data_IF_803344051068
#
_entry.id   IF_803344051068
#
_cell.length_a   1.000
_cell.length_b   1.000
_cell.length_c   1.000
_cell.angle_alpha   90.00
_cell.angle_beta   90.00
_cell.angle_gamma   90.00
#
_symmetry.space_group_name_H-M   'P 1'
#
loop_
_entity.id
_entity.type
_entity.pdbx_description
1 polymer ?
#
# COMPACT_ATOMS: atom_id res chain seq x y z
N UNK A 1 1.89 -12.02 15.50
CA UNK A 1 2.61 -11.42 15.67
C UNK A 1 3.33 -9.80 15.97
N UNK A 2 1.92 -9.05 15.92
CA UNK A 2 2.01 -7.73 16.96
C UNK A 2 1.30 -8.01 18.68
N UNK A 3 0.80 -8.75 18.52
CA UNK A 3 0.37 -8.85 20.01
C UNK A 3 1.63 -9.42 20.64
N UNK A 4 2.57 -10.07 20.28
CA UNK A 4 3.97 -10.82 20.74
C UNK A 4 4.89 -9.40 20.88
N UNK A 5 5.11 -8.75 19.97
CA UNK A 5 5.88 -7.75 19.81
C UNK A 5 5.22 -6.45 21.01
N UNK A 6 3.81 -6.39 21.27
CA UNK A 6 3.60 -5.51 21.85
C UNK A 6 3.93 -5.92 23.76
N UNK A 7 3.65 -7.33 24.00
CA UNK A 7 4.15 -7.53 24.92
C UNK A 7 5.40 -7.85 25.46
N UNK A 8 6.39 -8.28 24.30
CA UNK A 8 7.38 -7.84 24.20
C UNK A 8 8.00 -6.87 25.09
N UNK A 9 7.83 -5.48 23.82
CA UNK A 9 8.23 -4.34 24.35
C UNK A 9 7.63 -3.33 25.50
N UNK A 10 6.32 -3.69 26.11
CA UNK A 10 6.14 -3.72 27.56
C UNK A 10 6.66 -4.18 28.26
N UNK A 11 7.05 -5.70 28.65
CA UNK A 11 7.98 -6.26 29.09
C UNK A 11 9.61 -5.88 29.60
N UNK A 12 9.61 -5.53 28.25
CA UNK A 12 11.01 -4.70 28.26
C UNK A 12 11.43 -3.45 28.58
N UNK A 13 10.44 -2.88 28.21
CA UNK A 13 10.11 -1.87 29.15
C UNK A 13 10.45 -1.25 30.28
N UNK A 14 9.59 -2.36 31.04
CA UNK A 14 9.35 -2.42 32.90
C UNK A 14 10.90 -2.87 33.20
N UNK A 15 11.66 -4.39 32.13
CA UNK A 15 12.73 -4.32 33.13
C UNK A 15 13.80 -3.41 32.99
N UNK A 16 13.82 -2.46 32.31
CA UNK A 16 14.64 -1.58 31.93
C UNK A 16 14.50 -0.49 32.48
N UNK A 17 13.17 -0.35 33.08
CA UNK A 17 12.69 0.94 33.79
C UNK A 17 12.81 2.57 33.15
N UNK A 18 12.53 1.94 32.39
CA UNK A 18 12.15 3.30 30.65
C UNK A 18 10.81 3.39 30.28
N UNK A 19 9.69 2.77 30.81
CA UNK A 19 8.67 2.59 30.94
C UNK A 19 7.78 2.84 32.03
N UNK A 20 7.11 3.47 32.14
CA UNK A 20 6.00 3.32 33.22
C UNK A 20 5.15 3.00 33.30
N UNK A 21 3.84 2.87 34.30
CA UNK A 21 1.93 2.55 33.89
C UNK A 21 2.13 3.81 33.42
N UNK A 22 1.85 4.80 33.45
CA UNK A 22 1.83 6.49 32.94
C UNK A 22 1.90 5.98 31.23
N UNK A 23 3.23 6.27 30.82
CA UNK A 23 3.59 5.13 29.48
C UNK A 23 2.83 4.38 28.81
N UNK A 24 2.81 2.87 29.37
CA UNK A 24 1.47 2.16 28.51
C UNK A 24 0.09 2.46 28.63
N UNK A 25 -0.05 3.65 29.55
CA UNK A 25 -1.61 3.97 29.58
C UNK A 25 -1.88 4.85 27.96
N UNK A 26 -1.05 6.18 28.38
CA UNK A 26 -0.57 7.09 27.24
C UNK A 26 -0.19 6.28 25.51
N UNK A 27 0.61 5.61 25.17
CA UNK A 27 0.33 4.55 24.27
C UNK A 27 -0.48 3.52 23.73
N UNK A 28 -1.32 3.03 25.06
CA UNK A 28 -2.59 2.73 24.54
C UNK A 28 -3.77 3.78 24.18
N UNK A 29 -3.88 4.86 24.80
CA UNK A 29 -4.69 6.15 24.47
C UNK A 29 -4.53 6.24 23.01
N UNK A 30 -3.05 6.42 22.23
CA UNK A 30 -2.36 6.90 21.11
C UNK A 30 -2.87 5.92 20.50
N UNK A 31 -2.91 4.46 20.50
CA UNK A 31 -3.24 2.89 19.90
C UNK A 31 -4.53 2.67 19.26
N UNK A 32 -5.37 3.89 20.08
CA UNK A 32 -6.93 4.02 20.09
C UNK A 32 -7.00 4.88 19.21
N UNK A 33 -6.57 6.24 19.42
CA UNK A 33 -6.60 6.73 18.18
C UNK A 33 -6.32 6.76 16.69
N UNK A 34 -5.27 6.15 16.76
CA UNK A 34 -4.59 5.49 15.67
C UNK A 34 -5.68 4.64 15.05
N UNK A 35 -6.04 3.57 15.56
CA UNK A 35 -6.79 2.98 14.88
C UNK A 35 -8.08 3.35 14.56
N UNK A 36 -8.94 4.40 15.54
CA UNK A 36 -10.10 4.87 14.87
C UNK A 36 -9.84 5.45 13.68
N UNK A 37 -8.76 6.31 13.72
CA UNK A 37 -8.31 6.84 11.89
C UNK A 37 -8.34 6.02 11.57
N UNK A 38 -7.98 5.00 11.62
CA UNK A 38 -7.99 3.75 10.26
C UNK A 38 -9.25 3.21 10.04
N UNK A 39 -9.88 2.84 10.99
CA UNK A 39 -11.24 2.69 11.36
C UNK A 39 -12.21 3.10 9.93
N UNK A 40 -12.19 4.74 10.42
CA UNK A 40 -13.18 5.55 9.70
C UNK A 40 -13.16 5.72 8.35
N UNK A 41 -11.24 5.63 7.70
CA UNK A 41 -11.15 5.52 6.44
C UNK A 41 -11.56 3.97 5.88
N UNK A 42 -11.55 2.74 6.58
CA UNK A 42 -11.30 1.43 5.75
C UNK A 42 -13.51 1.22 5.86
N UNK A 43 -14.11 2.22 6.51
CA UNK A 43 -15.72 2.28 6.26
C UNK A 43 -15.89 2.99 4.92
N UNK A 44 -15.32 4.25 4.64
CA UNK A 44 -15.39 5.25 3.68
C UNK A 44 -14.90 4.64 2.12
N UNK A 45 -13.89 3.44 2.35
CA UNK A 45 -13.31 3.01 1.35
C UNK A 45 -14.53 1.73 1.45
N UNK A 46 -14.66 1.23 2.25
CA UNK A 46 -15.95 -0.01 2.03
C UNK A 46 -17.23 0.67 1.17
N UNK A 47 -17.81 1.49 1.62
CA UNK A 47 -18.15 2.84 0.81
C UNK A 47 -18.37 2.63 -0.37
N UNK A 48 -17.25 3.39 -0.67
CA UNK A 48 -17.00 3.53 -1.75
C UNK A 48 -16.63 2.06 -3.35
N UNK A 49 -16.08 0.96 -2.36
CA UNK A 49 -16.06 0.09 -3.19
C UNK A 49 -17.32 -0.53 -3.37
N UNK A 50 -18.74 -0.65 -3.08
CA UNK A 50 -19.59 -1.15 -2.88
C UNK A 50 -20.36 -0.17 -3.69
N UNK A 51 -20.19 1.02 -4.18
CA UNK A 51 -20.47 2.09 -4.98
C UNK A 51 -19.69 1.93 -6.04
N UNK A 52 -18.39 1.80 -6.37
CA UNK A 52 -17.71 1.72 -7.71
C UNK A 52 -19.04 0.57 -8.35
N UNK A 53 -19.08 -0.64 -7.10
CA UNK A 53 -19.21 -2.07 -7.86
C UNK A 53 -20.60 -2.09 -8.48
N UNK A 54 -21.56 -1.17 -7.71
CA UNK A 54 -22.88 -0.38 -8.04
C UNK A 54 -23.18 -0.02 -9.65
N UNK A 55 -22.34 1.04 -9.69
CA UNK A 55 -21.72 1.93 -10.75
C UNK A 55 -20.75 0.97 -12.37
N UNK A 56 -20.72 -0.31 -11.95
CA UNK A 56 -20.08 -1.22 -13.04
C UNK A 56 -19.20 0.01 -13.27
N UNK A 57 -18.05 0.69 -12.15
CA UNK A 57 -16.79 0.89 -12.60
C UNK A 57 -15.83 -0.32 -13.16
N UNK A 58 -16.09 -1.74 -12.77
CA UNK A 58 -15.25 -2.79 -12.76
C UNK A 58 -15.12 -2.99 -14.90
N UNK A 59 -16.50 -2.51 -15.23
CA UNK A 59 -16.32 -2.76 -16.58
C UNK A 59 -15.50 -2.28 -17.25
N UNK A 60 -15.38 -0.69 -16.63
CA UNK A 60 -15.17 0.43 -17.55
C UNK A 60 -13.33 0.05 -17.29
N UNK A 61 -13.11 -0.47 -16.25
CA UNK A 61 -11.71 -0.76 -16.69
C UNK A 61 -11.25 -1.90 -17.70
N UNK A 62 -12.30 -2.79 -17.46
CA UNK A 62 -12.07 -4.52 -18.61
C UNK A 62 -12.34 -3.24 -19.65
N UNK A 63 -13.44 -2.45 -20.27
CA UNK A 63 -13.70 -2.32 -21.63
C UNK A 63 -11.72 -1.78 -22.17
N UNK A 64 -11.46 -0.29 -20.79
CA UNK A 64 -10.01 -0.07 -21.06
C UNK A 64 -8.72 -0.97 -21.30
N UNK A 65 -9.29 -2.12 -20.59
CA UNK A 65 -7.76 -2.71 -20.96
C UNK A 65 -7.88 -3.65 -22.42
N UNK A 66 -9.55 -3.75 -22.96
CA UNK A 66 -9.10 -4.66 -24.34
C UNK A 66 -8.32 -3.73 -25.48
N UNK A 67 -7.64 -2.15 -24.88
CA UNK A 67 -6.82 -1.68 -26.08
C UNK A 67 -5.55 -2.08 -26.17
N UNK A 68 -5.16 -3.11 -25.25
CA UNK A 68 -3.79 -3.73 -24.90
C UNK A 68 -3.63 -5.22 -25.49
N UNK A 69 -4.53 -5.04 -26.70
CA UNK A 69 -5.23 -6.60 -27.25
C UNK A 69 -4.58 -7.81 -26.08
N UNK A 70 -5.04 -7.78 -25.05
CA UNK A 70 -5.17 -9.06 -23.86
C UNK A 70 -3.78 -9.30 -23.58
N UNK A 71 -2.43 -8.22 -23.76
CA UNK A 71 -1.24 -8.48 -23.17
C UNK A 71 -1.43 -8.32 -21.60
N UNK A 72 -1.27 -9.61 -20.95
CA UNK A 72 -1.41 -9.12 -19.43
C UNK A 72 -0.36 -7.90 -18.86
N UNK A 73 0.73 -8.24 -19.35
CA UNK A 73 2.15 -7.61 -19.09
C UNK A 73 1.66 -5.96 -19.21
N UNK A 74 1.34 -5.81 -20.35
CA UNK A 74 0.76 -4.58 -20.48
C UNK A 74 -0.53 -3.95 -19.83
N UNK A 75 -0.72 -4.22 -19.12
CA UNK A 75 -2.20 -4.04 -18.39
C UNK A 75 -2.21 -4.43 -16.79
N UNK A 76 -0.84 -5.23 -15.89
CA UNK A 76 -0.55 -5.03 -15.37
C UNK A 76 0.19 -3.70 -15.18
N UNK A 77 1.08 -3.25 -16.11
CA UNK A 77 1.70 -1.68 -16.20
C UNK A 77 0.68 -0.92 -15.92
N UNK A 78 0.02 -0.85 -16.94
CA UNK A 78 -1.00 0.67 -17.38
C UNK A 78 -2.00 0.63 -15.67
N UNK A 79 -2.43 -0.86 -14.61
CA UNK A 79 -2.95 -0.86 -13.83
C UNK A 79 -2.03 0.05 -12.49
N UNK A 80 -0.53 -0.12 -12.80
CA UNK A 80 0.39 0.22 -12.13
C UNK A 80 0.92 1.74 -11.74
N UNK A 81 0.52 2.10 -13.28
CA UNK A 81 0.70 3.78 -13.18
C UNK A 81 -0.57 4.42 -12.78
N UNK A 82 -1.65 3.99 -13.11
CA UNK A 82 -2.68 4.27 -12.26
C UNK A 82 -2.31 4.17 -10.82
N UNK A 83 -2.17 3.25 -10.36
CA UNK A 83 -2.38 2.97 -8.91
C UNK A 83 -1.02 3.83 -8.29
N UNK A 84 0.17 4.32 -8.86
CA UNK A 84 1.07 4.80 -8.72
C UNK A 84 0.12 6.07 -8.43
N UNK A 85 0.02 6.84 -9.38
CA UNK A 85 -0.62 8.15 -9.22
C UNK A 85 -1.75 8.07 -7.81
N UNK A 86 -2.56 7.49 -7.86
CA UNK A 86 -3.28 7.68 -6.87
C UNK A 86 -2.93 7.61 -5.19
N UNK A 87 -1.71 6.64 -5.37
CA UNK A 87 -0.70 6.37 -4.02
C UNK A 87 0.05 7.64 -3.75
N UNK A 88 0.20 8.86 -4.89
CA UNK A 88 0.49 10.47 -4.58
C UNK A 88 -0.32 10.92 -3.98
N UNK A 89 -1.52 11.05 -3.90
CA UNK A 89 -2.54 11.72 -3.14
C UNK A 89 -3.30 11.15 -1.82
N UNK A 90 -3.61 9.30 -1.95
CA UNK A 90 -4.21 9.41 -1.22
C UNK A 90 -3.26 7.88 -0.40
N UNK A 91 -3.17 7.44 1.11
CA UNK A 91 -3.10 6.96 1.67
C UNK A 91 -2.85 5.60 1.42
N UNK A 92 -1.52 4.40 1.12
CA UNK A 92 -1.91 3.33 0.47
C UNK A 92 -2.67 2.54 1.18
N UNK A 93 -3.07 2.06 2.29
CA UNK A 93 -3.86 1.42 2.74
C UNK A 93 -5.57 1.58 2.37
N UNK A 94 -5.83 2.55 2.34
CA UNK A 94 -6.98 3.64 2.14
C UNK A 94 -7.12 3.39 0.47
N UNK A 95 -6.11 3.51 -0.57
CA UNK A 95 -6.11 3.60 -1.92
C UNK A 95 -6.29 1.74 -2.43
N UNK A 96 -5.46 1.05 -1.55
CA UNK A 96 -5.65 -0.42 -1.73
C UNK A 96 -7.13 -1.20 -1.54
N UNK A 97 -8.09 -0.60 -0.47
CA UNK A 97 -9.36 -0.66 -0.05
C UNK A 97 -10.46 -0.55 -1.23
N UNK A 98 -9.82 0.65 -1.46
CA UNK A 98 -10.79 1.32 -2.75
C UNK A 98 -10.96 1.32 -4.20
N UNK A 99 -9.01 0.92 -4.63
CA UNK A 99 -9.22 0.77 -5.70
C UNK A 99 -9.04 -0.96 -6.34
N UNK A 100 -8.30 -1.49 -5.28
CA UNK A 100 -8.20 -3.69 -5.80
C UNK A 100 -9.91 -3.77 -5.71
N UNK A 101 -10.92 -3.57 -5.19
CA UNK A 101 -12.24 -3.92 -5.50
C UNK A 101 -12.71 -3.79 -6.82
N UNK A 102 -12.21 -3.00 -7.56
CA UNK A 102 -12.25 -2.03 -9.01
C UNK A 102 -11.95 -2.94 -9.59
N UNK A 103 -10.20 -3.21 -9.14
CA UNK A 103 -9.75 -4.42 -10.81
C UNK A 103 -9.81 -5.61 -10.69
N UNK A 104 -10.77 -6.04 -9.25
CA UNK A 104 -11.13 -7.83 -9.38
C UNK A 104 -11.17 -8.22 -10.44
N UNK A 105 -11.99 -8.04 -10.94
CA UNK A 105 -12.59 -8.60 -12.36
C UNK A 105 -11.75 -9.21 -13.75
N UNK A 106 -10.27 -7.95 -13.49
CA UNK A 106 -9.14 -8.67 -14.45
C UNK A 106 -8.21 -9.04 -14.21
N UNK A 107 -8.46 -9.97 -12.74
CA UNK A 107 -7.78 -10.86 -12.23
C UNK A 107 -8.39 -12.04 -12.93
N UNK A 108 -9.45 -12.63 -12.40
CA UNK A 108 -10.28 -13.55 -13.53
C UNK A 108 -10.28 -13.64 -14.96
N UNK A 109 -10.24 -12.30 -15.57
CA UNK A 109 -10.39 -12.24 -17.33
C UNK A 109 -9.06 -12.58 -17.73
N UNK A 110 -7.91 -12.25 -16.98
CA UNK A 110 -6.49 -12.26 -17.37
C UNK A 110 -6.00 -13.76 -16.81
N UNK A 111 -6.36 -14.07 -15.79
CA UNK A 111 -5.99 -15.49 -14.97
C UNK A 111 -4.76 -14.89 -14.26
N UNK A 112 -4.65 -14.02 -13.48
CA UNK A 112 -3.62 -13.45 -12.45
C UNK A 112 -3.73 -14.20 -11.47
N UNK A 113 -2.63 -14.40 -11.00
CA UNK A 113 -2.63 -14.95 -9.45
C UNK A 113 -3.28 -14.10 -8.65
N UNK A 114 -4.16 -14.03 -7.54
CA UNK A 114 -4.33 -13.38 -6.88
C UNK A 114 -3.24 -12.45 -5.74
N UNK A 115 -2.25 -13.34 -5.50
CA UNK A 115 -1.26 -12.63 -4.03
C UNK A 115 -0.01 -11.90 -4.84
N UNK A 116 -0.11 -12.51 -6.17
CA UNK A 116 0.73 -12.30 -7.49
C UNK A 116 0.26 -10.71 -7.86
N UNK A 117 -0.99 -10.38 -7.78
CA UNK A 117 -1.71 -8.94 -8.09
C UNK A 117 -1.91 -8.35 -7.30
N UNK A 118 -2.01 -8.50 -5.99
CA UNK A 118 -1.69 -8.13 -4.77
C UNK A 118 -0.45 -7.18 -4.57
N UNK A 119 0.17 -8.09 -4.49
CA UNK A 119 1.70 -7.50 -4.28
C UNK A 119 2.13 -6.93 -5.52
N UNK A 120 1.72 -6.35 -6.68
CA UNK A 120 1.97 -5.52 -7.71
C UNK A 120 1.36 -4.29 -6.84
N UNK A 121 -0.18 -4.47 -6.64
CA UNK A 121 -0.72 -3.23 -5.93
C UNK A 121 0.08 -2.73 -4.85
N UNK A 122 0.28 -3.15 -4.11
CA UNK A 122 1.02 -3.07 -2.66
C UNK A 122 2.26 -2.23 -2.96
N UNK A 123 3.19 -2.78 -4.11
CA UNK A 123 4.48 -2.20 -4.30
C UNK A 123 4.91 -0.72 -5.03
N UNK A 124 3.37 -1.11 -5.78
CA UNK A 124 3.20 0.26 -6.46
C UNK A 124 2.36 1.21 -5.51
N UNK A 125 1.50 1.38 -5.09
CA UNK A 125 0.70 2.50 -4.17
C UNK A 125 2.11 2.81 -3.53
N UNK A 126 2.81 2.21 -2.16
CA UNK A 126 3.56 2.73 -1.72
C UNK A 126 5.03 2.99 -2.23
N UNK A 127 5.07 2.84 -3.01
CA UNK A 127 6.20 3.89 -4.05
C UNK A 127 5.24 5.40 -4.47
N UNK A 128 3.93 5.44 -4.75
CA UNK A 128 3.13 6.26 -4.76
C UNK A 128 3.28 7.25 -3.42
N UNK A 129 2.94 6.68 -2.11
CA UNK A 129 3.29 7.37 -1.00
C UNK A 129 4.25 8.01 -0.92
N UNK A 130 5.71 7.63 -1.64
CA UNK A 130 7.19 8.15 -1.32
C UNK A 130 7.15 9.53 -2.03
N UNK A 131 6.18 9.64 -3.05
CA UNK A 131 6.13 10.29 -4.90
C UNK A 131 5.53 11.53 -4.28
N UNK A 132 6.18 12.90 -4.86
CA UNK A 132 6.07 14.23 -4.74
C UNK A 132 4.41 14.10 -6.13
N UNK A 133 3.39 14.61 -5.38
CA UNK A 133 3.55 16.38 -4.94
C UNK A 133 3.18 15.67 -3.57
N UNK A 134 2.18 14.57 -2.81
CA UNK A 134 1.78 14.96 -1.95
C UNK A 134 2.67 14.29 -0.71
N UNK A 135 2.89 12.86 -1.19
CA UNK A 135 4.08 11.80 -0.31
C UNK A 135 4.23 11.23 0.75
N UNK A 136 2.79 11.10 1.51
CA UNK A 136 2.76 11.42 2.76
C UNK A 136 3.84 10.46 3.68
N UNK A 137 4.17 9.89 3.08
CA UNK A 137 5.54 9.15 3.86
C UNK A 137 6.85 9.70 4.14
N UNK A 138 7.03 10.69 2.91
CA UNK A 138 8.05 11.69 2.67
C UNK A 138 8.20 13.00 3.78
N UNK A 139 7.35 12.96 3.78
CA UNK A 139 6.95 14.22 4.68
C UNK A 139 7.04 13.96 6.47
N UNK A 140 6.55 12.16 6.83
CA UNK A 140 6.77 12.12 8.16
C UNK A 140 8.44 11.60 8.02
N UNK A 141 9.10 11.32 7.16
CA UNK A 141 10.31 11.56 7.15
C UNK A 141 11.21 12.28 7.41
N UNK A 142 10.80 13.10 6.44
CA UNK A 142 11.81 14.84 6.59
C UNK A 142 10.97 15.28 8.21
N UNK A 143 9.72 15.12 8.70
CA UNK A 143 9.82 15.07 10.30
C UNK A 143 10.57 14.84 11.39
N UNK A 144 10.65 13.45 11.46
CA UNK A 144 11.33 12.64 11.91
C UNK A 144 12.58 12.52 11.89
N UNK A 145 13.18 12.80 10.87
CA UNK A 145 14.80 13.20 10.34
C UNK A 145 15.45 14.88 10.64
N UNK A 146 14.40 15.74 10.75
CA UNK A 146 14.68 17.37 11.03
C UNK A 146 15.63 17.52 9.71
N UNK A 147 14.83 17.18 8.47
CA UNK A 147 15.98 17.64 7.64
C UNK A 147 14.75 18.26 6.75
N UNK A 148 15.53 19.16 5.85
CA UNK A 148 14.39 20.60 4.56
C UNK A 148 14.35 19.18 3.68
N UNK A 149 12.54 19.26 3.16
CA UNK A 149 12.04 18.59 2.25
C UNK A 149 12.42 18.46 1.18
N UNK A 150 13.36 19.50 0.46
CA UNK A 150 13.88 19.59 -0.51
C UNK A 150 15.15 18.67 -0.87
N UNK A 151 15.71 18.14 0.36
CA UNK A 151 16.80 17.09 0.22
C UNK A 151 16.56 15.90 0.52
N UNK A 152 15.43 15.80 0.90
CA UNK A 152 14.27 14.58 1.36
C UNK A 152 14.18 13.91 0.12
N UNK A 153 12.94 14.90 -1.04
CA UNK A 153 13.16 14.85 -2.41
C UNK A 153 13.97 14.37 -3.15
N UNK A 154 14.87 15.34 -3.47
CA UNK A 154 16.21 14.67 -3.73
C UNK A 154 16.84 13.24 -3.96
N UNK A 155 17.02 12.65 -2.64
CA UNK A 155 17.35 11.55 -2.33
C UNK A 155 15.91 10.44 -2.15
N UNK A 156 15.00 10.77 -2.25
CA UNK A 156 14.17 9.81 -2.80
C UNK A 156 13.50 9.24 -3.98
N UNK A 157 14.09 9.96 -4.76
CA UNK A 157 14.19 9.70 -6.05
C UNK A 157 14.43 8.40 -6.40
N UNK A 158 16.28 8.56 -6.00
CA UNK A 158 16.84 7.17 -5.96
C UNK A 158 16.18 5.77 -5.47
N UNK A 159 16.04 6.21 -4.44
CA UNK A 159 14.99 5.15 -3.83
C UNK A 159 13.52 4.87 -4.38
N UNK A 160 12.80 5.11 -5.21
CA UNK A 160 11.73 5.01 -6.38
C UNK A 160 12.08 4.72 -7.33
N UNK A 161 13.24 4.87 -7.87
CA UNK A 161 13.81 3.77 -8.98
C UNK A 161 14.28 2.99 -8.98
N UNK A 162 14.64 2.26 -7.48
CA UNK A 162 15.17 0.89 -7.20
C UNK A 162 13.63 0.17 -7.15
N UNK A 163 12.94 1.16 -6.47
CA UNK A 163 11.23 0.46 -5.72
C UNK A 163 10.65 -0.12 -7.51
N UNK A 164 10.68 1.36 -8.40
CA UNK A 164 9.99 0.80 -9.47
C UNK A 164 10.71 -0.38 -10.14
N UNK A 165 12.34 -0.29 -10.27
CA UNK A 165 13.02 -1.85 -11.17
C UNK A 165 12.68 -2.60 -10.49
N UNK A 166 12.29 -3.14 -9.11
CA UNK A 166 11.51 -4.31 -8.13
C UNK A 166 10.56 -4.21 -8.53
N UNK A 167 9.21 -3.69 -8.95
CA UNK A 167 8.44 -3.77 -9.46
C UNK A 167 7.80 -4.17 -11.14
N UNK A 168 9.04 -3.67 -11.22
CA UNK A 168 8.72 -4.28 -12.73
C UNK A 168 9.43 -5.85 -13.14
N UNK A 169 10.52 -5.78 -12.13
CA UNK A 169 10.43 -7.32 -12.23
C UNK A 169 9.90 -7.90 -11.47
N UNK A 170 9.04 -7.93 -10.43
CA UNK A 170 7.89 -8.76 -9.92
C UNK A 170 6.56 -8.98 -11.38
N UNK A 171 6.50 -7.93 -11.88
CA UNK A 171 5.68 -7.88 -13.32
C UNK A 171 5.95 -9.14 -14.31
N UNK A 172 7.25 -9.02 -14.81
CA UNK A 172 7.94 -10.22 -15.49
C UNK A 172 8.32 -10.94 -15.09
N UNK A 173 8.52 -11.52 -13.64
CA UNK A 173 8.96 -13.09 -13.09
C UNK A 173 7.95 -12.85 -11.92
N UNK A 174 6.80 -13.56 -12.00
CA UNK A 174 5.90 -13.71 -10.93
C UNK A 174 6.14 -14.73 -10.01
N UNK A 175 7.47 -15.71 -10.74
CA UNK A 175 8.04 -16.15 -9.43
C UNK A 175 8.58 -15.82 -8.11
N UNK A 176 8.76 -14.82 -8.19
CA UNK A 176 9.83 -14.03 -7.16
C UNK A 176 8.83 -13.75 -5.64
N UNK A 177 7.85 -13.78 -6.64
CA UNK A 177 6.18 -13.45 -5.23
C UNK A 177 5.45 -15.12 -4.84
N UNK A 178 5.19 -15.68 -5.73
CA UNK A 178 4.35 -16.91 -5.29
C UNK A 178 5.42 -18.30 -5.01
N UNK A 179 6.46 -18.03 -5.16
CA UNK A 179 7.32 -19.03 -4.58
C UNK A 179 7.31 -19.37 -3.62
N UNK A 180 7.32 -18.38 -2.51
CA UNK A 180 7.24 -19.01 -1.26
C UNK A 180 5.69 -19.34 -0.56
N UNK A 181 4.68 -18.71 -1.30
CA UNK A 181 3.14 -19.00 -1.12
C UNK A 181 3.11 -20.52 -1.77
N UNK A 182 3.79 -20.75 -2.76
CA UNK A 182 3.18 -22.23 -3.11
C UNK A 182 4.18 -23.53 -2.23
N UNK A 183 4.82 -22.84 -1.26
CA UNK A 183 5.62 -24.21 -0.59
C UNK A 183 4.55 -24.04 0.71
N UNK A 184 3.73 -23.16 1.37
CA UNK A 184 2.72 -22.90 2.36
C UNK A 184 1.15 -23.96 2.13
#
# INVERSE_FOLDING_TARGET
>A
AGVVACVYSIIYGFIRKTMNTKHVWEGFKDAVHGTTNCMIVVVFAGIFGTLATNYNLSKVVLAASQVFHGNPYLILIFISIILYIAGMFIDSNAAMLMLVPIFTPLIAAYGFDPIYFAMVCILTLDMGGMSPPVGLLMYISASITDTPLEKVVRNIFKFITVNYSVTLLVIFIPALVTWLPSLM
#
